data_IF_296132567230
#
_entry.id   IF_296132567230
#
_cell.length_a   1.000
_cell.length_b   1.000
_cell.length_c   1.000
_cell.angle_alpha   90.00
_cell.angle_beta   90.00
_cell.angle_gamma   90.00
#
_symmetry.space_group_name_H-M   'P 1'
#
loop_
_entity.id
_entity.type
_entity.pdbx_description
1 polymer ?
#
# COMPACT_ATOMS: atom_id res chain seq x y z
N UNK A 1 17.13 10.19 20.58
CA UNK A 1 16.28 9.26 19.44
C UNK A 1 15.29 9.78 19.28
N UNK A 2 15.44 9.71 17.73
CA UNK A 2 13.70 10.61 17.15
C UNK A 2 12.55 9.70 17.31
N UNK A 3 11.50 10.36 17.85
CA UNK A 3 10.37 9.20 17.57
C UNK A 3 10.43 8.17 16.61
N UNK A 4 9.51 6.80 16.77
CA UNK A 4 9.04 5.50 15.69
C UNK A 4 7.58 5.30 16.36
N UNK A 5 7.41 5.77 14.75
CA UNK A 5 5.90 5.12 14.62
C UNK A 5 5.65 4.05 14.31
N UNK A 6 5.52 2.20 14.60
CA UNK A 6 4.79 1.69 14.05
C UNK A 6 3.13 1.70 13.48
N UNK A 7 2.79 1.05 12.26
CA UNK A 7 1.64 1.13 11.47
C UNK A 7 1.28 -0.18 11.09
N UNK A 8 0.21 -1.20 11.54
CA UNK A 8 -0.16 -2.27 11.19
C UNK A 8 -0.47 -1.76 9.86
N UNK A 9 -0.39 -2.45 8.77
CA UNK A 9 -0.65 -2.74 7.25
C UNK A 9 -1.13 -3.98 6.81
N UNK A 10 -2.51 -3.87 6.92
CA UNK A 10 -3.17 -4.90 6.29
C UNK A 10 -4.12 -4.49 4.81
N UNK A 11 -3.96 -5.69 3.89
CA UNK A 11 -5.06 -5.67 2.30
C UNK A 11 -5.61 -6.67 2.55
N UNK A 12 -6.57 -6.27 1.43
CA UNK A 12 -7.60 -7.53 1.34
C UNK A 12 -7.43 -7.41 -0.61
N UNK A 13 -7.20 -8.01 -1.42
CA UNK A 13 -7.35 -8.60 -2.48
C UNK A 13 -8.96 -8.75 -3.10
N UNK A 14 -9.45 -7.45 -4.07
CA UNK A 14 -10.49 -7.48 -4.42
C UNK A 14 -10.05 -8.08 -6.04
N UNK A 15 -9.36 -8.00 -6.51
CA UNK A 15 -8.91 -8.73 -8.41
C UNK A 15 -7.55 -9.75 -7.70
N UNK A 16 -7.40 -10.93 -8.72
CA UNK A 16 -6.21 -11.47 -8.65
C UNK A 16 -4.59 -10.66 -8.32
N UNK A 17 -3.98 -10.87 -7.79
CA UNK A 17 -3.09 -10.61 -7.66
C UNK A 17 -1.55 -10.93 -8.61
N UNK A 18 -1.00 -10.13 -9.64
CA UNK A 18 0.36 -10.47 -9.89
C UNK A 18 1.39 -9.63 -9.41
N UNK A 19 2.47 -9.95 -9.21
CA UNK A 19 3.76 -9.31 -8.83
C UNK A 19 5.01 -10.41 -9.36
N UNK A 20 4.87 -10.28 -10.84
CA UNK A 20 6.02 -11.09 -11.28
C UNK A 20 7.59 -10.81 -10.48
N UNK A 21 8.12 -12.35 -10.91
CA UNK A 21 9.90 -12.11 -10.88
C UNK A 21 10.34 -11.20 -11.88
N UNK A 22 10.31 -10.67 -12.72
CA UNK A 22 10.69 -10.14 -13.94
C UNK A 22 11.67 -11.30 -14.95
N UNK A 23 11.14 -12.27 -15.09
CA UNK A 23 11.72 -13.66 -15.86
C UNK A 23 10.74 -14.53 -16.24
N UNK A 24 11.31 -15.19 -17.14
CA UNK A 24 10.38 -16.68 -17.31
C UNK A 24 11.09 -17.52 -17.08
N UNK A 25 10.15 -18.66 -16.15
CA UNK A 25 10.82 -20.03 -15.51
C UNK A 25 10.45 -21.35 -15.95
N UNK A 26 11.26 -22.15 -16.32
CA UNK A 26 11.02 -23.22 -17.17
C UNK A 26 10.57 -24.12 -16.19
N UNK A 27 9.05 -24.02 -16.03
CA UNK A 27 8.27 -25.21 -15.16
C UNK A 27 6.86 -25.17 -15.35
N UNK A 28 5.92 -25.06 -14.57
CA UNK A 28 4.31 -25.27 -14.54
C UNK A 28 3.98 -24.36 -15.56
N UNK A 29 4.57 -23.13 -15.14
CA UNK A 29 3.88 -21.61 -15.70
C UNK A 29 4.94 -21.08 -16.18
N UNK A 30 4.97 -20.26 -17.18
CA UNK A 30 5.94 -19.12 -17.92
C UNK A 30 6.12 -17.74 -16.74
N UNK A 31 5.28 -17.24 -16.22
CA UNK A 31 5.17 -15.64 -15.72
C UNK A 31 4.64 -16.37 -13.82
N UNK A 32 6.03 -16.38 -13.20
CA UNK A 32 5.78 -16.51 -11.50
C UNK A 32 5.43 -15.78 -11.05
N UNK A 33 5.07 -15.26 -10.14
CA UNK A 33 4.66 -14.50 -9.05
C UNK A 33 5.55 -14.77 -7.88
N UNK A 34 6.30 -13.16 -6.80
CA UNK A 34 7.15 -13.40 -6.12
C UNK A 34 6.51 -13.60 -5.08
N UNK A 35 7.52 -14.74 -4.34
CA UNK A 35 7.22 -15.66 -2.90
C UNK A 35 8.01 -15.59 -2.30
N UNK A 36 8.53 -15.42 -0.89
CA UNK A 36 9.31 -15.32 0.37
C UNK A 36 10.01 -16.75 0.05
N UNK A 37 11.47 -16.72 0.45
CA UNK A 37 12.32 -17.22 0.15
C UNK A 37 12.32 -18.85 0.87
N UNK A 38 12.07 -18.71 2.14
CA UNK A 38 12.10 -19.92 2.94
C UNK A 38 10.96 -20.54 3.33
N UNK A 39 9.86 -19.61 3.15
CA UNK A 39 8.69 -20.16 3.17
C UNK A 39 8.07 -20.70 1.52
N UNK A 40 8.54 -19.94 0.88
CA UNK A 40 7.75 -20.15 -0.25
C UNK A 40 6.40 -19.88 -0.72
N UNK A 41 5.84 -18.84 0.24
CA UNK A 41 4.61 -18.50 0.02
C UNK A 41 4.82 -16.99 -0.67
N UNK A 42 3.68 -17.09 -1.58
CA UNK A 42 4.08 -16.21 -2.35
C UNK A 42 3.45 -14.74 -1.05
N UNK A 43 4.02 -13.49 -1.95
CA UNK A 43 4.52 -11.91 -0.87
C UNK A 43 4.42 -11.17 -1.92
N UNK A 44 3.64 -9.84 -1.15
CA UNK A 44 3.86 -8.47 -1.84
C UNK A 44 5.58 -7.93 -1.48
N UNK A 45 6.33 -7.23 -1.94
CA UNK A 45 7.57 -7.03 -1.64
C UNK A 45 7.08 -5.71 -1.34
N UNK A 46 7.29 -5.29 -0.27
CA UNK A 46 7.43 -3.65 0.13
C UNK A 46 8.41 -2.72 -0.23
N UNK A 47 9.20 -3.02 -1.76
CA UNK A 47 9.69 -2.07 -2.78
C UNK A 47 8.57 -1.98 -4.07
N UNK A 48 7.61 -3.11 -3.72
CA UNK A 48 6.33 -2.60 -5.05
C UNK A 48 5.19 -1.87 -4.07
N UNK A 49 4.85 -1.90 -2.60
CA UNK A 49 4.15 -1.56 -2.15
C UNK A 49 4.68 0.07 -2.10
N UNK A 50 6.28 -0.04 -1.66
CA UNK A 50 6.48 1.52 -1.60
C UNK A 50 6.47 2.55 -2.86
N UNK A 51 6.93 1.84 -3.69
CA UNK A 51 7.27 2.32 -5.42
C UNK A 51 6.02 2.55 -5.88
N UNK A 52 4.63 2.17 -5.04
CA UNK A 52 3.36 2.31 -5.82
C UNK A 52 2.54 3.67 -5.32
N UNK A 53 2.68 3.50 -3.63
CA UNK A 53 2.05 4.49 -2.97
C UNK A 53 2.74 5.13 -2.86
N UNK A 54 4.16 5.40 -3.21
CA UNK A 54 4.97 7.27 -3.80
C UNK A 54 4.20 7.71 -5.10
N UNK A 55 3.82 6.57 -5.79
CA UNK A 55 3.32 7.15 -7.20
C UNK A 55 1.47 8.22 -6.73
N UNK A 56 0.89 7.16 -6.04
CA UNK A 56 -0.34 7.70 -5.61
C UNK A 56 -0.41 8.29 -4.20
N UNK A 57 0.51 9.02 -3.97
CA UNK A 57 0.63 10.18 -2.87
C UNK A 57 1.20 11.29 -3.99
N UNK A 58 1.50 10.97 -5.31
CA UNK A 58 2.22 12.55 -5.98
C UNK A 58 0.67 12.30 -6.76
N UNK A 59 0.00 11.41 -7.27
CA UNK A 59 -1.80 11.49 -8.13
C UNK A 59 -2.57 12.42 -6.94
N UNK A 60 -2.26 12.06 -5.88
CA UNK A 60 -3.37 12.87 -4.90
C UNK A 60 -3.41 14.22 -4.43
N UNK A 61 -1.93 14.26 -4.46
CA UNK A 61 -1.47 15.80 -4.52
C UNK A 61 -1.48 16.83 -5.48
N UNK A 62 -1.14 16.44 -6.56
CA UNK A 62 -1.62 16.88 -8.12
C UNK A 62 -2.61 17.06 -8.07
N UNK A 63 -3.58 15.66 -8.00
CA UNK A 63 -5.21 16.07 -8.04
C UNK A 63 -5.75 17.14 -7.10
N UNK A 64 -5.31 17.19 -6.03
CA UNK A 64 -5.49 18.34 -5.07
C UNK A 64 -5.54 19.73 -5.41
N UNK A 65 -4.14 19.85 -6.01
CA UNK A 65 -3.87 20.98 -6.51
C UNK A 65 -4.76 21.29 -7.74
N UNK A 66 -4.92 20.71 -8.70
CA UNK A 66 -5.45 21.08 -9.65
C UNK A 66 -6.78 21.21 -9.27
N UNK A 67 -7.66 20.76 -8.66
CA UNK A 67 -9.10 21.05 -7.97
C UNK A 67 -8.80 22.44 -7.15
N UNK A 68 -7.79 22.38 -6.51
CA UNK A 68 -7.85 23.80 -5.68
C UNK A 68 -7.09 25.48 -6.23
N UNK A 69 -6.84 24.84 -7.48
CA UNK A 69 -5.87 26.12 -8.15
C UNK A 69 -6.39 28.06 -8.18
N UNK A 70 -7.66 27.40 -9.08
CA UNK A 70 -8.33 28.85 -8.52
C UNK A 70 -8.07 29.70 -7.29
N UNK A 71 -8.51 28.68 -6.14
CA UNK A 71 -8.67 29.09 -5.15
C UNK A 71 -7.25 29.83 -4.37
N UNK A 72 -6.40 29.08 -4.91
CA UNK A 72 -4.78 29.31 -4.61
C UNK A 72 -4.43 30.40 -5.21
N UNK A 73 -4.51 30.30 -6.21
CA UNK A 73 -4.20 32.11 -7.09
C UNK A 73 -4.88 32.87 -6.81
N UNK A 74 -6.23 33.00 -6.44
CA UNK A 74 -6.57 34.20 -6.02
C UNK A 74 -6.03 34.24 -4.84
N UNK A 75 -5.51 34.04 -3.95
CA UNK A 75 -4.89 34.10 -2.41
C UNK A 75 -3.76 34.64 -2.77
N UNK A 76 -2.72 34.02 -3.45
CA UNK A 76 -1.36 34.51 -3.60
C UNK A 76 -1.03 35.42 -4.96
N UNK A 77 -1.94 35.43 -5.74
CA UNK A 77 -1.40 36.65 -6.89
C UNK A 77 -3.01 37.62 -6.87
N UNK A 78 -3.52 37.37 -6.91
CA UNK A 78 -5.40 38.27 -7.35
C UNK A 78 -5.65 37.91 -8.61
N UNK A 79 -4.82 36.99 -9.16
CA UNK A 79 -4.81 36.97 -10.49
C UNK A 79 -4.16 37.92 -11.14
N UNK A 80 -3.21 38.14 -10.94
CA UNK A 80 -2.52 39.69 -11.99
C UNK A 80 -1.30 38.27 -12.74
N UNK A 81 -0.99 37.47 -12.66
CA UNK A 81 -0.01 36.52 -13.22
C UNK A 81 -0.65 35.34 -14.29
N UNK A 82 -0.77 35.62 -15.51
CA UNK A 82 -1.01 34.98 -16.47
C UNK A 82 -0.09 33.36 -16.42
N UNK A 83 -0.96 32.24 -16.04
CA UNK A 83 -0.40 30.89 -16.11
C UNK A 83 -1.22 30.03 -17.16
N UNK A 84 0.07 29.58 -17.68
CA UNK A 84 -0.44 29.12 -19.05
C UNK A 84 -1.49 27.83 -18.66
N UNK A 85 -0.97 27.19 -18.14
CA UNK A 85 -1.38 25.89 -17.11
C UNK A 85 -1.79 25.87 -15.92
N UNK A 86 -3.13 24.79 -15.34
CA UNK A 86 -3.14 25.01 -14.02
C UNK A 86 -2.50 24.28 -13.04
N UNK A 87 -1.07 24.58 -13.38
CA UNK A 87 0.10 24.11 -12.05
C UNK A 87 0.62 24.83 -11.14
N UNK A 88 0.26 24.94 -10.22
CA UNK A 88 0.68 25.71 -8.92
C UNK A 88 2.29 25.62 -9.00
N UNK A 89 3.32 24.66 -9.53
CA UNK A 89 4.52 24.42 -9.63
C UNK A 89 4.91 25.69 -10.78
N UNK A 90 4.58 26.17 -11.58
CA UNK A 90 4.54 27.27 -12.78
C UNK A 90 4.30 28.87 -11.85
N UNK A 91 2.87 28.65 -11.45
CA UNK A 91 2.73 29.65 -10.29
C UNK A 91 3.46 29.89 -9.49
N UNK A 92 4.11 29.60 -8.30
CA UNK A 92 4.68 29.79 -7.40
C UNK A 92 5.95 30.33 -8.07
N UNK A 93 6.76 29.81 -8.74
CA UNK A 93 8.00 30.19 -9.43
C UNK A 93 7.98 31.50 -10.37
N UNK A 94 6.81 31.72 -10.76
CA UNK A 94 6.82 32.92 -11.50
C UNK A 94 6.37 33.91 -10.69
N UNK A 95 5.95 33.69 -9.05
CA UNK A 95 5.55 34.71 -8.18
C UNK A 95 6.86 34.87 -7.44
N UNK A 96 8.00 34.28 -7.29
CA UNK A 96 9.15 34.21 -6.43
C UNK A 96 10.28 35.16 -7.67
N UNK A 97 9.87 35.05 -9.25
CA UNK A 97 10.47 35.57 -9.79
C UNK A 97 10.37 37.25 -9.64
N UNK A 98 8.68 37.76 -9.92
CA UNK A 98 8.58 38.78 -9.67
C UNK A 98 9.10 39.44 -8.38
N UNK A 99 9.07 38.86 -7.57
CA UNK A 99 9.24 39.15 -5.72
C UNK A 99 10.60 39.31 -5.91
N UNK A 100 11.66 38.43 -6.38
CA UNK A 100 13.00 39.01 -5.70
C UNK A 100 13.81 39.31 -7.15
N UNK A 101 14.97 40.08 -6.45
CA UNK A 101 16.20 40.55 -7.70
C UNK A 101 16.37 39.49 -7.97
N UNK A 102 17.51 39.84 -9.34
CA UNK A 102 18.14 38.97 -10.27
C UNK A 102 18.98 38.27 -9.49
N UNK A 103 20.43 38.87 -8.81
CA UNK A 103 20.57 38.00 -7.91
C UNK A 103 20.48 36.84 -6.74
N UNK A 104 18.52 37.19 -6.59
CA UNK A 104 17.66 36.60 -5.17
C UNK A 104 17.44 35.18 -5.84
N UNK A 105 16.82 35.94 -7.20
CA UNK A 105 16.43 34.66 -8.24
C UNK A 105 16.88 33.27 -7.83
N UNK A 106 18.45 33.29 -8.32
CA UNK A 106 19.07 32.26 -8.19
C UNK A 106 19.85 31.43 -7.03
N UNK A 107 19.02 31.97 -6.13
CA UNK A 107 19.57 31.89 -4.80
C UNK A 107 18.36 30.57 -4.14
N UNK A 108 18.18 29.26 -4.18
CA UNK A 108 17.23 28.21 -4.05
C UNK A 108 16.71 28.51 -2.29
N UNK A 109 17.56 29.48 -1.37
CA UNK A 109 17.31 29.61 0.03
C UNK A 109 16.16 30.75 0.13
N UNK A 110 16.96 31.54 -1.24
CA UNK A 110 15.57 33.07 -0.51
C UNK A 110 14.43 32.22 -1.45
N UNK A 111 14.36 31.46 -2.67
CA UNK A 111 13.03 30.74 -3.20
C UNK A 111 12.13 30.15 -2.22
N UNK A 112 12.94 29.12 -1.35
CA UNK A 112 12.27 28.51 -0.38
C UNK A 112 11.53 29.26 0.56
N UNK A 113 12.15 30.11 0.93
CA UNK A 113 11.54 31.43 1.83
C UNK A 113 10.23 32.07 1.84
N UNK A 114 10.50 32.07 0.10
CA UNK A 114 9.36 32.57 -0.93
C UNK A 114 7.88 31.24 -0.68
N UNK A 115 8.52 30.46 -0.81
CA UNK A 115 7.63 29.06 -1.03
C UNK A 115 7.01 29.06 0.34
N UNK A 116 7.66 28.58 1.26
CA UNK A 116 7.27 28.74 3.16
C UNK A 116 6.41 30.01 3.09
N UNK A 117 6.18 31.08 2.89
CA UNK A 117 5.43 32.33 3.10
C UNK A 117 4.17 32.26 2.17
N UNK A 118 4.45 31.62 1.10
CA UNK A 118 2.74 31.08 0.22
C UNK A 118 2.56 29.94 0.66
N UNK A 119 2.78 29.00 1.33
CA UNK A 119 1.93 28.03 1.62
C UNK A 119 1.93 28.08 2.96
N UNK A 120 2.16 29.08 3.87
CA UNK A 120 1.48 29.65 5.12
C UNK A 120 0.49 30.71 4.77
N UNK A 121 0.08 31.58 4.05
CA UNK A 121 -0.94 32.42 3.17
C UNK A 121 -1.89 31.90 2.74
N UNK A 122 -1.60 30.35 1.97
CA UNK A 122 -2.40 29.75 1.52
C UNK A 122 -3.59 28.74 2.81
N UNK A 123 -2.65 28.35 3.42
CA UNK A 123 -3.04 27.67 4.83
C UNK A 123 -3.83 28.58 5.86
N UNK A 124 -3.35 29.78 5.84
CA UNK A 124 -4.22 30.87 6.65
C UNK A 124 -5.47 31.05 5.79
N UNK A 125 -5.65 30.97 4.86
CA UNK A 125 -6.58 31.73 4.14
C UNK A 125 -7.75 30.66 3.81
N UNK A 126 -7.43 29.24 3.56
CA UNK A 126 -8.13 28.27 3.92
C UNK A 126 -8.91 28.25 5.31
N UNK A 127 -8.17 28.26 6.40
CA UNK A 127 -8.61 28.39 7.67
C UNK A 127 -9.19 29.08 8.36
N UNK A 128 -9.20 30.91 7.58
CA UNK A 128 -10.19 32.00 7.68
C UNK A 128 -11.57 31.27 7.03
N UNK A 129 -11.51 30.74 5.91
CA UNK A 129 -12.99 30.45 5.39
C UNK A 129 -13.58 29.07 6.59
N UNK A 130 -13.25 28.94 7.21
CA UNK A 130 -13.75 27.82 7.74
C UNK A 130 -14.46 28.46 9.15
N UNK A 131 -14.42 29.80 9.57
CA UNK A 131 -14.92 30.38 10.87
C UNK A 131 -16.01 30.97 10.23
N UNK A 132 -17.36 29.94 9.87
CA UNK A 132 -18.65 30.52 10.01
C UNK A 132 -19.81 29.21 9.19
N UNK A 133 -19.75 28.07 9.73
CA UNK A 133 -21.33 27.22 10.14
C UNK A 133 -20.66 26.18 11.10
N UNK A 134 -21.59 26.62 12.28
CA UNK A 134 -22.53 25.45 13.42
C UNK A 134 -21.14 25.04 14.56
N UNK A 135 -21.74 24.50 15.41
CA UNK A 135 -21.46 24.43 16.57
C UNK A 135 -20.86 23.11 16.77
N UNK A 136 -20.07 22.52 17.17
CA UNK A 136 -19.60 21.79 17.41
C UNK A 136 -18.66 21.76 18.92
N UNK A 137 -18.49 21.17 19.95
CA UNK A 137 -17.66 21.54 21.28
C UNK A 137 -16.50 21.53 20.76
N UNK A 138 -15.72 22.83 21.38
CA UNK A 138 -14.05 22.83 21.20
C UNK A 138 -13.46 21.62 22.37
N UNK A 139 -12.92 20.67 22.23
CA UNK A 139 -12.25 20.25 22.58
C UNK A 139 -10.88 19.56 21.53
N UNK A 140 -9.64 19.57 22.35
CA UNK A 140 -8.39 19.65 21.07
C UNK A 140 -8.33 20.46 20.25
N UNK A 141 -7.59 21.83 20.31
CA UNK A 141 -6.61 22.31 19.23
C UNK A 141 -5.37 21.59 18.92
N UNK A 142 -5.77 20.75 18.15
CA UNK A 142 -4.89 19.67 16.83
C UNK A 142 -4.82 21.06 15.56
N UNK A 143 -3.69 21.98 15.72
CA UNK A 143 -3.59 22.46 14.26
C UNK A 143 -3.79 21.52 13.19
N UNK A 144 -4.82 21.65 12.32
CA UNK A 144 -5.61 20.76 11.54
C UNK A 144 -4.54 21.32 10.29
N UNK A 145 -3.57 20.54 10.10
CA UNK A 145 -2.41 21.47 9.16
C UNK A 145 -2.52 20.34 8.01
N UNK A 146 -3.19 20.73 6.71
CA UNK A 146 -3.04 20.35 5.56
C UNK A 146 -1.89 19.82 5.02
N UNK A 147 -1.52 18.45 5.10
CA UNK A 147 -0.39 18.16 4.43
C UNK A 147 0.02 18.24 3.25
N UNK A 148 -1.22 18.40 2.12
CA UNK A 148 -0.76 18.74 1.06
C UNK A 148 0.06 20.31 0.69
N UNK A 149 -0.32 21.08 1.67
CA UNK A 149 0.72 22.47 2.03
C UNK A 149 1.75 22.39 2.14
N UNK A 150 2.26 21.29 3.02
CA UNK A 150 3.98 21.17 3.11
C UNK A 150 4.55 21.82 2.21
N UNK A 151 4.98 23.23 2.26
CA UNK A 151 5.95 23.99 1.76
C UNK A 151 6.98 23.26 0.30
N UNK A 152 7.50 22.04 0.60
CA UNK A 152 8.07 21.71 -0.73
C UNK A 152 7.07 20.43 -1.98
N UNK A 153 6.27 20.42 -1.35
CA UNK A 153 4.55 20.47 -2.27
C UNK A 153 4.16 21.24 -2.99
N UNK A 154 4.56 22.59 -3.09
CA UNK A 154 3.91 23.79 -4.08
C UNK A 154 5.42 23.83 -4.86
N UNK A 155 6.42 22.93 -5.41
CA UNK A 155 7.21 22.89 -6.33
C UNK A 155 7.54 21.67 -6.23
N UNK A 156 6.38 20.41 -6.16
CA UNK A 156 6.58 18.77 -6.66
C UNK A 156 6.02 18.91 -8.42
N UNK A 157 6.02 17.86 -8.47
CA UNK A 157 5.62 17.38 -10.17
C UNK A 157 5.07 15.67 -9.44
N UNK A 158 4.80 15.45 -10.57
CA UNK A 158 4.35 14.39 -10.98
C UNK A 158 5.70 13.50 -10.93
N UNK A 159 6.62 13.68 -11.62
CA UNK A 159 8.16 13.16 -11.55
C UNK A 159 8.68 13.14 -10.31
N UNK A 160 8.02 13.34 -9.48
CA UNK A 160 8.60 13.44 -8.01
C UNK A 160 8.35 11.61 -7.57
N UNK A 161 7.46 11.28 -8.15
CA UNK A 161 7.24 9.38 -8.46
C UNK A 161 8.09 8.49 -8.53
N UNK A 162 9.20 9.07 -9.43
CA UNK A 162 10.12 8.15 -9.92
C UNK A 162 10.16 7.71 -11.07
N UNK A 163 10.39 8.68 -11.83
CA UNK A 163 10.59 8.94 -13.16
C UNK A 163 11.71 8.96 -13.38
N UNK A 164 13.39 8.62 -13.46
CA UNK A 164 14.42 9.19 -13.73
C UNK A 164 14.47 8.28 -15.10
N UNK A 165 13.80 9.43 -16.18
CA UNK A 165 13.24 8.75 -17.81
C UNK A 165 14.47 8.34 -18.46
N UNK A 166 15.75 8.01 -17.90
CA UNK A 166 16.77 7.69 -19.02
C UNK A 166 17.61 5.89 -18.77
N UNK A 167 16.38 5.24 -19.39
CA UNK A 167 17.26 4.29 -20.79
C UNK A 167 16.93 4.84 -22.42
N UNK A 168 15.70 5.62 -22.30
CA UNK A 168 15.58 5.47 -24.00
C UNK A 168 15.31 6.96 -24.31
N UNK A 169 15.42 7.68 -24.04
CA UNK A 169 15.18 9.37 -24.70
C UNK A 169 16.28 9.71 -25.32
N UNK A 170 15.84 9.74 -26.95
CA UNK A 170 16.32 10.67 -28.10
C UNK A 170 16.24 12.07 -27.92
N UNK A 171 17.34 12.89 -27.73
CA UNK A 171 17.19 14.06 -27.84
C UNK A 171 16.17 14.77 -29.01
N UNK A 172 16.02 15.91 -28.76
CA UNK A 172 15.35 16.98 -29.10
C UNK A 172 14.16 17.79 -28.34
N UNK A 173 14.05 18.76 -28.22
CA UNK A 173 14.47 20.41 -27.51
C UNK A 173 14.32 20.83 -26.69
N UNK A 174 14.95 21.89 -26.59
CA UNK A 174 15.24 22.71 -25.41
C UNK A 174 14.12 23.92 -24.59
N UNK A 175 14.20 24.11 -23.56
CA UNK A 175 14.90 25.86 -22.98
C UNK A 175 15.52 25.82 -22.08
N UNK A 176 16.21 26.35 -21.71
CA UNK A 176 17.01 27.17 -20.79
C UNK A 176 16.85 26.63 -19.20
N UNK A 177 18.55 26.16 -18.92
CA UNK A 177 18.86 25.42 -17.65
C UNK A 177 20.21 26.70 -16.95
N UNK A 178 20.37 27.25 -15.97
CA UNK A 178 21.17 27.46 -14.87
C UNK A 178 20.43 26.25 -13.67
N UNK A 179 20.42 25.46 -13.50
CA UNK A 179 20.89 25.12 -12.45
C UNK A 179 19.74 23.89 -11.66
N UNK A 180 18.68 23.43 -12.50
CA UNK A 180 18.54 21.98 -12.50
C UNK A 180 17.87 20.75 -13.28
N UNK A 181 19.08 20.92 -14.29
CA UNK A 181 18.81 19.38 -15.22
C UNK A 181 20.01 18.38 -14.71
N UNK A 182 18.81 17.06 -14.88
CA UNK A 182 17.79 16.60 -15.11
C UNK A 182 17.57 15.21 -14.08
N UNK A 183 16.31 15.53 -13.48
CA UNK A 183 16.04 13.89 -12.54
C UNK A 183 14.72 14.18 -11.74
N UNK A 184 13.73 13.19 -11.67
CA UNK A 184 12.33 13.53 -11.78
C UNK A 184 12.00 14.22 -10.60
N UNK A 185 12.71 14.10 -9.16
CA UNK A 185 12.58 14.35 -7.92
C UNK A 185 12.95 15.96 -7.73
N UNK A 186 12.00 16.67 -6.99
CA UNK A 186 12.48 17.55 -5.86
C UNK A 186 13.04 17.84 -5.50
N UNK A 187 12.75 16.87 -4.59
CA UNK A 187 13.97 16.50 -3.30
C UNK A 187 13.40 17.53 -1.57
N UNK A 188 12.03 18.16 -1.98
CA UNK A 188 12.07 18.89 -1.01
C UNK A 188 10.24 18.44 -0.88
N UNK A 189 9.46 17.91 -1.56
CA UNK A 189 8.23 17.95 -1.07
C UNK A 189 8.42 15.99 -0.69
N UNK A 190 6.74 16.38 0.40
CA UNK A 190 6.72 15.60 1.20
C UNK A 190 6.74 13.85 0.73
N UNK A 191 6.81 13.72 -0.54
CA UNK A 191 7.09 12.09 -1.70
C UNK A 191 8.39 12.07 -1.63
N UNK A 192 9.17 12.61 -1.84
CA UNK A 192 10.72 12.76 -1.60
C UNK A 192 11.05 12.29 -0.74
N UNK A 193 10.60 13.26 0.98
CA UNK A 193 11.31 12.83 1.90
C UNK A 193 10.59 11.96 2.57
N UNK A 194 9.48 11.25 2.47
CA UNK A 194 8.98 10.14 2.65
C UNK A 194 9.22 8.82 2.38
N UNK A 195 9.72 8.82 0.61
CA UNK A 195 10.36 7.69 0.06
C UNK A 195 11.61 7.45 -0.13
N UNK A 196 12.14 8.50 -0.12
CA UNK A 196 13.65 9.09 -0.12
C UNK A 196 13.54 9.37 -1.79
N UNK A 197 15.16 9.66 -2.54
CA UNK A 197 15.20 10.54 -3.65
C UNK A 197 16.70 10.07 -3.60
N UNK A 198 17.08 9.81 -5.45
CA UNK A 198 18.87 10.15 -5.45
C UNK A 198 18.52 10.69 -6.64
N UNK A 199 19.50 11.83 -6.46
CA UNK A 199 19.94 12.73 -7.79
C UNK A 199 21.58 12.91 -7.87
N UNK A 200 22.02 12.81 -9.07
CA UNK A 200 23.46 12.99 -9.73
C UNK A 200 24.35 13.47 -8.06
N UNK A 201 24.17 14.48 -7.58
CA UNK A 201 25.24 14.75 -6.67
C UNK A 201 24.57 14.68 -4.92
N UNK A 202 23.10 14.04 -4.92
CA UNK A 202 22.35 14.32 -3.21
C UNK A 202 21.65 13.49 -3.38
N UNK A 203 21.38 12.24 -1.94
CA UNK A 203 20.38 11.78 -2.71
C UNK A 203 19.97 11.55 -0.98
N UNK A 204 18.63 11.46 -0.68
CA UNK A 204 18.20 11.27 0.96
C UNK A 204 17.32 10.03 0.73
N UNK A 205 18.05 9.29 2.05
CA UNK A 205 16.90 8.04 2.46
C UNK A 205 15.74 8.59 2.64
N UNK A 206 14.36 7.96 2.22
CA UNK A 206 13.61 8.18 3.15
C UNK A 206 13.36 7.50 4.37
N UNK A 207 11.88 8.13 5.06
CA UNK A 207 11.77 8.21 6.22
C UNK A 207 10.89 7.09 6.59
N UNK A 208 10.31 6.47 5.70
CA UNK A 208 9.09 5.74 5.57
C UNK A 208 9.57 4.28 5.36
N UNK A 209 9.31 3.25 6.09
CA UNK A 209 9.63 1.82 5.79
C UNK A 209 8.82 0.75 5.59
N UNK A 210 8.61 0.21 4.37
CA UNK A 210 7.49 -0.75 4.07
C UNK A 210 8.22 -1.97 4.39
N UNK A 211 7.50 -3.20 5.22
CA UNK A 211 7.61 -4.47 4.79
C UNK A 211 6.93 -5.60 3.72
N UNK A 212 7.60 -6.38 3.51
CA UNK A 212 6.27 -6.82 2.98
C UNK A 212 4.70 -7.00 3.40
N UNK A 213 3.79 -7.11 2.01
CA UNK A 213 2.80 -7.97 2.91
C UNK A 213 2.94 -9.69 2.69
N UNK A 214 2.70 -10.20 3.74
CA UNK A 214 2.61 -11.20 3.42
C UNK A 214 0.96 -11.89 3.39
N UNK A 215 0.44 -13.24 3.23
CA UNK A 215 -0.69 -14.05 3.19
C UNK A 215 -0.88 -13.89 4.80
N UNK A 216 -2.18 -13.21 5.27
CA UNK A 216 -2.48 -13.83 6.25
C UNK A 216 -3.81 -14.80 6.47
N UNK A 217 -4.75 -14.71 5.37
CA UNK A 217 -5.75 -15.38 5.16
C UNK A 217 -5.63 -15.67 3.19
N UNK A 218 -5.73 -17.10 3.17
CA UNK A 218 -5.78 -17.65 1.80
C UNK A 218 -6.93 -18.04 1.51
N UNK A 219 -8.85 -17.82 0.19
CA UNK A 219 -9.01 -18.26 -0.17
C UNK A 219 -8.72 -19.73 -1.01
N UNK A 220 -9.15 -20.56 -0.29
CA UNK A 220 -9.62 -22.04 -1.17
C UNK A 220 -10.84 -22.94 -0.88
N UNK A 221 -11.36 -22.94 -2.62
CA UNK A 221 -12.13 -23.99 -2.80
C UNK A 221 -12.39 -25.36 -2.15
N UNK A 222 -13.20 -25.41 -1.56
CA UNK A 222 -13.55 -26.80 -0.86
C UNK A 222 -15.10 -26.92 -1.23
N UNK A 223 -15.46 -28.64 -1.00
CA UNK A 223 -16.52 -29.19 -1.08
C UNK A 223 -17.79 -28.57 -0.09
N UNK A 224 -17.77 -27.73 0.66
CA UNK A 224 -18.11 -27.22 1.93
C UNK A 224 -18.47 -25.35 1.30
N UNK A 225 -17.89 -24.83 0.42
CA UNK A 225 -17.64 -23.53 0.15
C UNK A 225 -16.37 -23.51 -0.35
N UNK A 226 -16.35 -21.77 -0.18
CA UNK A 226 -15.10 -21.26 0.20
C UNK A 226 -14.34 -21.72 1.66
N UNK A 227 -13.32 -21.61 1.77
CA UNK A 227 -12.57 -21.74 3.41
C UNK A 227 -11.82 -20.55 3.07
N UNK A 228 -11.42 -20.18 4.39
CA UNK A 228 -10.48 -19.21 4.37
C UNK A 228 -8.95 -20.07 5.12
N UNK A 229 -8.22 -20.02 4.88
CA UNK A 229 -6.70 -21.05 5.53
C UNK A 229 -5.68 -19.83 6.02
N UNK A 230 -5.39 -20.62 6.60
CA UNK A 230 -4.08 -19.73 7.70
C UNK A 230 -3.49 -20.84 8.52
N UNK A 231 -2.22 -20.68 9.35
CA UNK A 231 -1.26 -21.52 9.99
C UNK A 231 -1.05 -20.97 11.31
N UNK A 232 -1.03 -21.51 12.39
CA UNK A 232 0.06 -20.85 13.51
C UNK A 232 1.29 -20.35 12.83
N UNK A 233 1.98 -20.44 12.51
CA UNK A 233 3.40 -19.96 11.63
C UNK A 233 2.91 -18.56 11.59
N UNK A 234 1.93 -18.33 10.84
CA UNK A 234 1.15 -17.30 10.05
C UNK A 234 0.70 -16.25 11.36
N UNK A 235 -0.18 -16.92 11.77
CA UNK A 235 -1.00 -16.32 12.64
C UNK A 235 0.22 -15.72 14.12
N UNK A 236 1.32 -16.61 14.58
CA UNK A 236 2.05 -15.75 15.33
C UNK A 236 3.12 -14.63 14.55
N UNK A 237 3.42 -14.74 13.28
CA UNK A 237 4.25 -13.60 12.76
C UNK A 237 3.56 -12.81 12.35
N UNK A 238 2.23 -12.69 12.30
CA UNK A 238 1.25 -11.74 12.17
C UNK A 238 0.61 -11.08 13.44
N UNK A 239 1.11 -11.80 14.73
CA UNK A 239 0.58 -10.28 16.13
C UNK A 239 -0.56 -11.00 15.65
N UNK A 240 -1.41 -11.45 15.70
CA UNK A 240 -3.10 -12.77 15.59
C UNK A 240 -3.45 -12.80 17.15
N UNK A 241 -4.12 -12.36 17.96
CA UNK A 241 -4.55 -12.73 18.88
C UNK A 241 -5.74 -14.31 19.31
N UNK A 242 -5.10 -15.21 19.88
CA UNK A 242 -6.08 -16.40 19.56
C UNK A 242 -6.75 -16.57 21.29
N UNK A 243 -7.96 -16.72 20.81
CA UNK A 243 -8.83 -17.34 22.15
C UNK A 243 -9.81 -18.52 21.94
N UNK A 244 -9.51 -19.27 23.09
CA UNK A 244 -10.08 -21.16 23.32
C UNK A 244 -11.37 -20.23 24.52
N UNK A 245 -12.55 -20.76 23.46
CA UNK A 245 -14.00 -20.28 24.32
C UNK A 245 -14.60 -21.41 25.40
N UNK A 246 -14.46 -22.87 24.29
CA UNK A 246 -14.88 -23.98 25.89
C UNK A 246 -13.56 -24.56 26.86
N UNK A 247 -12.76 -23.55 27.14
CA UNK A 247 -12.02 -24.24 28.09
C UNK A 247 -12.73 -24.18 29.24
N UNK A 248 -13.11 -25.03 30.06
CA UNK A 248 -13.38 -24.93 31.45
C UNK A 248 -12.17 -25.64 31.97
N UNK A 249 -10.91 -25.24 31.39
CA UNK A 249 -9.51 -25.57 31.88
C UNK A 249 -8.80 -24.35 33.30
N UNK A 250 -9.64 -23.99 34.53
CA UNK A 250 -8.69 -24.11 35.82
C UNK A 250 -7.72 -25.54 35.52
N UNK A 251 -7.01 -25.74 35.09
CA UNK A 251 -5.95 -26.67 35.11
C UNK A 251 -4.80 -26.33 34.44
N UNK A 252 -4.16 -25.47 35.94
CA UNK A 252 -2.08 -25.68 35.63
C UNK A 252 -1.74 -25.89 34.75
N UNK A 253 -1.67 -25.68 33.61
CA UNK A 253 -0.72 -25.62 32.40
C UNK A 253 -0.80 -24.13 31.36
N UNK A 254 0.04 -23.44 32.83
CA UNK A 254 0.33 -21.75 32.11
C UNK A 254 1.36 -21.44 31.76
N UNK A 255 2.10 -22.09 30.38
CA UNK A 255 3.16 -21.93 30.38
C UNK A 255 3.31 -21.86 28.43
N UNK A 256 2.16 -22.70 27.88
CA UNK A 256 2.38 -22.82 26.47
C UNK A 256 1.72 -21.55 25.71
N UNK A 257 2.04 -20.30 24.70
CA UNK A 257 1.65 -19.71 23.88
C UNK A 257 0.66 -20.16 23.32
N UNK A 258 -0.52 -19.52 22.72
CA UNK A 258 -1.89 -19.72 22.21
C UNK A 258 -1.38 -20.27 20.50
N UNK A 259 -0.30 -19.91 20.06
CA UNK A 259 0.05 -20.54 18.97
C UNK A 259 0.38 -22.18 18.84
N UNK A 260 1.62 -22.17 20.59
CA UNK A 260 1.86 -23.71 20.26
C UNK A 260 0.65 -24.83 20.78
N UNK A 261 -0.57 -24.44 21.24
CA UNK A 261 -1.75 -24.81 21.58
C UNK A 261 -2.60 -25.09 20.62
N UNK A 262 -2.16 -24.46 19.61
CA UNK A 262 -2.70 -24.82 18.35
C UNK A 262 -1.99 -25.74 17.41
N UNK A 263 -0.66 -25.47 17.51
CA UNK A 263 0.34 -26.41 16.90
C UNK A 263 0.30 -27.74 17.94
N UNK A 264 -0.04 -28.17 19.17
CA UNK A 264 -0.88 -29.21 19.91
C UNK A 264 -1.57 -29.84 19.01
N UNK A 265 -2.76 -29.10 18.75
CA UNK A 265 -4.04 -29.83 18.41
C UNK A 265 -4.10 -30.02 16.68
N UNK A 266 -2.94 -29.58 16.10
CA UNK A 266 -2.60 -30.12 15.01
C UNK A 266 -1.69 -31.32 14.37
N UNK A 267 -2.17 -32.07 14.05
CA UNK A 267 -1.63 -33.50 13.85
C UNK A 267 -1.25 -33.69 12.38
N UNK A 268 -0.21 -34.06 11.46
CA UNK A 268 0.50 -33.99 10.01
C UNK A 268 -1.17 -33.71 9.20
N UNK A 269 -2.03 -34.63 9.42
CA UNK A 269 -3.26 -34.79 9.02
C UNK A 269 -4.62 -34.02 8.79
N UNK A 270 -4.34 -33.46 10.06
CA UNK A 270 -5.69 -32.43 10.58
C UNK A 270 -5.82 -31.22 10.71
N UNK A 271 -6.82 -31.03 10.70
CA UNK A 271 -7.24 -29.26 10.05
C UNK A 271 -8.42 -28.65 11.17
N UNK A 272 -8.05 -27.46 11.84
CA UNK A 272 -8.92 -27.03 12.61
C UNK A 272 -10.20 -26.31 11.78
N UNK A 273 -11.56 -26.37 11.55
CA UNK A 273 -12.34 -25.76 11.24
C UNK A 273 -12.60 -24.49 12.66
N UNK A 274 -12.81 -23.46 12.09
CA UNK A 274 -12.69 -22.22 13.24
C UNK A 274 -14.57 -22.15 13.27
N UNK A 275 -15.21 -22.41 14.42
CA UNK A 275 -16.38 -22.22 14.89
C UNK A 275 -16.85 -20.78 15.96
N UNK A 276 -17.77 -20.60 15.27
CA UNK A 276 -18.35 -19.02 16.21
C UNK A 276 -19.35 -18.96 17.23
N UNK A 277 -20.29 -20.29 17.59
CA UNK A 277 -20.91 -21.17 18.54
C UNK A 277 -21.45 -22.39 18.25
N UNK A 278 -21.10 -22.93 19.51
CA UNK A 278 -22.73 -23.77 19.25
C UNK A 278 -23.17 -25.15 18.59
N UNK A 279 -22.36 -25.79 17.84
CA UNK A 279 -22.94 -26.99 17.29
C UNK A 279 -21.91 -28.34 17.35
N UNK A 280 -22.31 -29.03 18.30
CA UNK A 280 -21.72 -30.49 18.64
C UNK A 280 -20.82 -30.76 16.74
N UNK A 281 -19.67 -31.63 17.63
CA UNK A 281 -18.21 -31.73 17.34
C UNK A 281 -18.71 -33.32 16.17
N UNK A 282 -18.77 -33.48 15.19
CA UNK A 282 -18.60 -34.42 14.16
C UNK A 282 -17.54 -34.39 13.80
N UNK A 283 -16.38 -35.16 13.99
CA UNK A 283 -15.05 -35.38 12.92
C UNK A 283 -16.01 -35.55 11.47
N UNK A 284 -15.30 -34.99 10.71
CA UNK A 284 -15.30 -35.05 9.15
C UNK A 284 -13.77 -35.08 8.53
N UNK A 285 -14.62 -34.77 7.34
CA UNK A 285 -13.31 -34.68 6.13
C UNK A 285 -13.13 -33.28 5.27
N UNK A 286 -12.66 -32.84 5.48
CA UNK A 286 -12.44 -31.54 4.24
C UNK A 286 -11.41 -31.44 3.41
N UNK A 287 -11.82 -31.11 1.87
CA UNK A 287 -10.69 -30.95 0.88
C UNK A 287 -10.25 -29.29 0.92
N UNK A 288 -8.96 -29.46 1.03
CA UNK A 288 -8.60 -28.15 0.46
C UNK A 288 -7.38 -28.65 -0.87
N UNK A 289 -8.09 -28.18 -2.12
CA UNK A 289 -7.17 -28.17 -3.44
C UNK A 289 -7.82 -29.87 -3.36
N UNK A 290 -6.47 -30.74 -3.96
CA UNK A 290 -6.36 -32.09 -3.83
C UNK A 290 -6.57 -33.08 -2.51
N UNK A 291 -5.99 -32.05 -1.45
CA UNK A 291 -5.70 -32.35 -0.25
C UNK A 291 -7.37 -32.93 0.33
N UNK A 292 -6.96 -34.28 1.17
CA UNK A 292 -8.22 -34.60 2.04
C UNK A 292 -8.11 -35.25 3.18
N UNK A 293 -8.23 -33.87 4.25
CA UNK A 293 -7.97 -34.21 5.82
C UNK A 293 -8.71 -34.08 6.21
N UNK A 294 -8.34 -34.32 7.73
CA UNK A 294 -8.97 -34.78 9.03
C UNK A 294 -9.48 -33.59 9.58
N UNK A 295 -10.76 -33.27 9.61
CA UNK A 295 -11.12 -32.08 10.08
C UNK A 295 -11.84 -32.08 11.49
N UNK A 296 -10.92 -31.44 12.69
CA UNK A 296 -11.71 -31.27 13.59
C UNK A 296 -12.10 -30.02 14.00
N UNK A 297 -13.73 -29.26 14.93
CA UNK A 297 -14.51 -28.30 15.28
C UNK A 297 -13.52 -27.48 16.78
N UNK A 298 -13.34 -26.69 16.13
CA UNK A 298 -13.06 -25.87 17.75
C UNK A 298 -13.76 -24.72 17.51
N UNK A 299 -13.74 -24.13 19.06
CA UNK A 299 -14.60 -23.18 19.55
C UNK A 299 -13.51 -21.90 19.39
N UNK A 300 -12.41 -21.08 18.51
CA UNK A 300 -11.81 -20.47 18.17
C UNK A 300 -11.83 -18.85 18.59
N UNK A 301 -12.06 -17.93 18.67
CA UNK A 301 -12.33 -16.34 18.58
C UNK A 301 -10.88 -15.99 18.04
N UNK A 302 -10.60 -15.45 16.86
CA UNK A 302 -9.22 -14.99 15.93
C UNK A 302 -9.25 -13.10 16.35
N UNK A 303 -8.82 -12.62 16.94
CA UNK A 303 -8.42 -11.15 16.81
C UNK A 303 -7.70 -10.92 15.82
N UNK A 304 -8.23 -10.92 14.75
CA UNK A 304 -8.31 -10.44 13.57
C UNK A 304 -8.70 -9.17 13.33
N UNK A 305 -7.61 -8.06 12.79
CA UNK A 305 -8.23 -6.58 12.59
C UNK A 305 -9.75 -6.26 11.97
N UNK A 306 -10.11 -5.27 12.43
CA UNK A 306 -11.26 -4.72 11.66
C UNK A 306 -11.01 -4.49 10.39
N UNK A 307 -10.54 -5.60 9.48
CA UNK A 307 -9.63 -5.63 7.65
C UNK A 307 -11.24 -5.09 7.02
N UNK A 308 -12.26 -5.35 7.20
CA UNK A 308 -13.36 -5.15 6.08
C UNK A 308 -14.57 -4.51 6.47
N UNK A 309 -15.46 -4.05 5.72
CA UNK A 309 -16.69 -3.64 6.91
C UNK A 309 -17.78 -4.76 6.79
N UNK A 310 -18.29 -4.48 7.88
CA UNK A 310 -18.65 -5.43 8.86
C UNK A 310 -19.29 -6.96 7.84
N UNK A 311 -20.08 -7.27 6.93
CA UNK A 311 -20.74 -7.88 5.81
C UNK A 311 -19.62 -8.87 5.34
N UNK A 312 -18.75 -8.39 5.30
CA UNK A 312 -17.78 -8.89 4.27
C UNK A 312 -16.34 -10.04 5.33
N UNK A 313 -16.41 -8.86 6.43
CA UNK A 313 -15.60 -9.76 6.99
C UNK A 313 -16.55 -10.67 8.10
N UNK A 314 -17.50 -10.91 8.23
CA UNK A 314 -18.67 -11.51 9.12
C UNK A 314 -18.69 -13.09 8.03
N UNK A 315 -18.41 -12.98 6.39
CA UNK A 315 -18.58 -13.89 5.86
C UNK A 315 -17.09 -14.65 6.10
N UNK A 316 -16.18 -13.92 5.89
CA UNK A 316 -14.23 -14.64 6.05
C UNK A 316 -14.35 -15.60 7.19
N UNK A 317 -14.94 -14.55 8.61
CA UNK A 317 -14.39 -15.24 10.10
C UNK A 317 -15.41 -16.47 10.53
N UNK A 318 -16.52 -16.96 9.74
CA UNK A 318 -17.48 -17.92 9.70
C UNK A 318 -16.92 -19.19 9.02
N UNK A 319 -16.05 -18.94 8.10
CA UNK A 319 -15.32 -19.88 6.96
C UNK A 319 -13.41 -19.81 7.33
N UNK A 320 -13.53 -19.79 8.59
CA UNK A 320 -11.81 -20.00 8.49
C UNK A 320 -11.15 -21.44 8.75
N UNK A 321 -10.21 -22.03 8.36
CA UNK A 321 -9.46 -23.06 8.47
C UNK A 321 -7.82 -22.61 8.65
N UNK A 322 -7.77 -23.24 10.13
CA UNK A 322 -6.59 -23.11 10.69
C UNK A 322 -5.63 -24.85 10.42
N UNK A 323 -4.91 -24.98 9.24
CA UNK A 323 -3.99 -26.31 8.70
C UNK A 323 -2.62 -26.04 9.35
N UNK A 324 -1.79 -27.64 9.42
CA UNK A 324 -0.23 -27.35 10.14
C UNK A 324 0.93 -26.64 8.88
N UNK A 325 1.45 -25.92 9.88
CA UNK A 325 2.61 -25.13 9.52
C UNK A 325 3.25 -26.26 8.34
N UNK A 326 3.30 -27.16 8.66
CA UNK A 326 4.25 -28.47 7.01
C UNK A 326 3.57 -28.04 5.99
N UNK A 327 2.43 -27.71 6.02
CA UNK A 327 1.18 -28.33 4.84
C UNK A 327 0.60 -26.53 3.92
N UNK A 328 0.81 -25.77 4.83
CA UNK A 328 0.18 -24.40 4.37
C UNK A 328 0.82 -24.05 3.27
N UNK A 329 2.39 -23.67 2.83
CA UNK A 329 2.91 -23.38 1.63
C UNK A 329 2.49 -24.55 0.30
N UNK A 330 2.08 -25.75 0.57
CA UNK A 330 2.04 -26.63 -0.47
C UNK A 330 0.43 -26.75 -0.59
N UNK A 331 -0.38 -25.81 0.20
CA UNK A 331 -1.98 -26.05 0.07
C UNK A 331 -2.04 -24.27 -0.91
N UNK A 332 -1.64 -23.19 -0.31
CA UNK A 332 -1.40 -22.43 -0.85
C UNK A 332 -0.91 -22.23 -2.79
N UNK A 333 0.44 -22.70 -2.67
CA UNK A 333 0.62 -22.92 -3.76
C UNK A 333 0.06 -23.70 -4.87
N UNK A 334 -0.84 -24.76 -4.99
CA UNK A 334 -1.66 -25.78 -5.41
C UNK A 334 -2.60 -25.40 -6.17
N UNK A 335 -3.33 -24.12 -5.05
CA UNK A 335 -4.64 -23.32 -5.30
C UNK A 335 -4.88 -21.68 -6.13
N UNK A 336 -3.12 -21.21 -6.47
CA UNK A 336 -3.15 -20.42 -6.98
C UNK A 336 -3.73 -20.50 -8.19
N UNK A 337 -4.09 -19.08 -8.85
CA UNK A 337 -4.84 -19.13 -10.21
C UNK A 337 -3.48 -19.21 -11.08
N UNK A 338 -4.28 -19.94 -11.96
CA UNK A 338 -3.15 -19.66 -13.10
C UNK A 338 -4.08 -19.74 -14.60
N UNK A 339 -3.42 -18.39 -15.17
CA UNK A 339 -4.01 -18.38 -16.57
C UNK A 339 -3.15 -18.35 -17.48
N UNK A 340 -3.55 -19.02 -18.62
CA UNK A 340 -3.69 -19.18 -20.22
C UNK A 340 -3.76 -17.27 -20.97
N UNK A 341 -2.95 -16.98 -21.65
CA UNK A 341 -2.93 -15.72 -22.15
C UNK A 341 -1.97 -16.24 -23.90
N UNK A 342 -3.16 -15.46 -24.78
CA UNK A 342 -2.50 -15.42 -26.37
C UNK A 342 -2.59 -13.78 -26.56
N UNK A 343 -1.75 -13.58 -27.90
CA UNK A 343 -1.87 -12.65 -28.39
C UNK A 343 -2.33 -13.33 -30.06
N UNK A 344 -3.99 -12.94 -29.94
CA UNK A 344 -3.96 -13.20 -31.80
C UNK A 344 -3.61 -12.06 -32.92
N UNK A 345 -3.85 -12.44 -33.86
CA UNK A 345 -3.60 -11.89 -35.00
C UNK A 345 -4.94 -10.97 -36.11
N UNK A 346 -5.12 -10.23 -35.68
CA UNK A 346 -5.99 -9.84 -36.59
C UNK A 346 -6.79 -9.78 -37.56
N UNK A 347 -6.09 -10.10 -38.37
CA UNK A 347 -6.15 -10.87 -40.21
C UNK A 347 -6.28 -12.27 -40.02
N UNK A 348 -5.83 -12.77 -39.44
CA UNK A 348 -5.79 -14.15 -39.39
C UNK A 348 -7.14 -14.87 -38.37
N UNK A 349 -7.19 -14.26 -37.47
CA UNK A 349 -8.02 -15.04 -36.25
C UNK A 349 -7.59 -15.99 -35.60
N UNK A 350 -5.95 -16.32 -36.07
CA UNK A 350 -5.07 -17.20 -35.50
C UNK A 350 -4.43 -16.62 -34.52
N UNK A 351 -3.76 -17.28 -33.40
CA UNK A 351 -2.98 -17.45 -32.76
C UNK A 351 -1.46 -16.41 -33.26
N UNK A 352 -0.76 -15.68 -32.67
CA UNK A 352 0.75 -15.20 -33.31
C UNK A 352 1.66 -16.26 -32.59
N UNK A 353 2.40 -16.81 -33.60
CA UNK A 353 3.68 -17.47 -33.32
C UNK A 353 4.24 -16.92 -31.72
N UNK A 354 4.37 -18.23 -31.04
CA UNK A 354 5.25 -17.62 -30.00
C UNK A 354 4.55 -16.56 -28.66
N UNK A 355 3.12 -16.38 -28.65
CA UNK A 355 2.75 -15.72 -28.08
C UNK A 355 1.80 -16.42 -26.90
N UNK A 356 1.54 -17.25 -27.10
CA UNK A 356 1.15 -18.34 -25.95
C UNK A 356 2.25 -18.42 -24.38
N UNK A 357 1.56 -17.84 -23.58
CA UNK A 357 1.79 -17.41 -22.12
C UNK A 357 1.48 -18.50 -21.41
N UNK A 358 1.58 -18.55 -19.77
CA UNK A 358 1.09 -18.95 -18.70
C UNK A 358 1.63 -17.74 -17.72
N UNK A 359 0.56 -17.36 -16.89
CA UNK A 359 0.87 -16.91 -15.86
C UNK A 359 0.38 -17.19 -14.46
N UNK A 360 0.88 -16.76 -13.28
CA UNK A 360 0.44 -17.17 -12.03
C UNK A 360 -0.11 -16.41 -11.01
N UNK A 361 -0.97 -16.27 -10.56
CA UNK A 361 -1.57 -14.91 -9.37
C UNK A 361 -2.18 -15.51 -7.99
N UNK A 362 -2.35 -14.58 -7.06
CA UNK A 362 -2.49 -14.90 -5.91
C UNK A 362 -3.52 -14.30 -6.31
N UNK A 363 -4.86 -15.01 -5.56
CA UNK A 363 -6.71 -15.07 -6.14
C UNK A 363 -6.83 -13.96 -5.35
N UNK A 364 -8.15 -13.25 -5.61
CA UNK A 364 -9.22 -12.64 -5.01
C UNK A 364 -9.43 -13.00 -3.54
N UNK A 365 -9.97 -12.29 -2.52
CA UNK A 365 -10.09 -12.38 -1.59
C UNK A 365 -9.11 -12.98 -0.36
N UNK A 366 -7.80 -12.83 -0.84
CA UNK A 366 -6.36 -13.04 -0.10
C UNK A 366 -6.37 -12.27 0.53
N UNK A 367 -6.22 -12.05 2.24
CA UNK A 367 -6.25 -11.42 3.35
C UNK A 367 -4.63 -11.17 3.61
N UNK A 368 -3.57 -10.08 3.40
CA UNK A 368 -2.53 -9.83 3.89
C UNK A 368 -2.13 -8.91 5.04
N UNK A 369 -1.46 -9.05 5.62
CA UNK A 369 -0.27 -8.36 6.72
C UNK A 369 0.77 -8.16 6.75
N UNK A 370 1.12 -6.69 7.40
CA UNK A 370 2.88 -6.04 7.41
C UNK A 370 2.62 -4.87 7.92
N UNK A 371 3.62 -4.17 8.09
CA UNK A 371 3.89 -2.87 8.60
C UNK A 371 4.61 -1.56 7.95
N UNK A 372 4.31 -0.45 8.47
CA UNK A 372 4.89 0.85 8.08
C UNK A 372 5.96 0.96 9.10
N UNK A 373 6.80 1.28 9.13
CA UNK A 373 7.78 1.98 9.97
C UNK A 373 7.94 3.60 9.51
N UNK A 374 7.79 4.38 10.44
CA UNK A 374 8.28 6.06 10.46
C UNK A 374 9.15 6.41 11.13
N UNK A 375 10.05 6.93 10.81
CA UNK A 375 11.49 7.63 11.89
C UNK A 375 11.19 8.78 11.40
N UNK A 376 11.03 9.20 12.74
CA UNK A 376 11.53 10.83 12.75
C UNK A 376 13.20 11.53 12.99
N UNK A 377 13.58 12.58 11.98
CA UNK A 377 14.33 13.14 11.46
C UNK A 377 14.44 14.26 12.44
N UNK A 378 15.65 14.57 12.94
CA UNK A 378 16.38 15.77 13.12
C UNK A 378 16.88 16.51 12.06
N UNK A 379 16.24 18.26 11.47
CA UNK A 379 17.06 18.31 10.50
C UNK A 379 15.84 19.64 10.20
N UNK A 380 16.51 20.82 9.65
CA UNK A 380 15.18 22.09 9.02
C UNK A 380 15.06 21.26 8.01
N UNK A 381 13.94 21.58 7.57
CA UNK A 381 13.14 20.94 6.62
C UNK A 381 12.86 19.02 6.35
N UNK A 382 11.72 18.76 7.28
CA UNK A 382 10.90 17.59 7.17
C UNK A 382 9.75 17.94 7.59
N UNK A 383 8.76 17.16 6.93
CA UNK A 383 7.19 16.45 7.28
C UNK A 383 6.70 16.25 8.21
N UNK A 384 5.76 16.41 8.99
CA UNK A 384 5.92 16.25 10.35
C UNK A 384 5.09 14.57 9.88
N UNK A 385 5.53 13.49 10.68
CA UNK A 385 5.31 12.31 10.97
C UNK A 385 3.16 12.44 10.54
N UNK A 386 2.95 13.19 11.29
CA UNK A 386 1.42 13.19 11.16
C UNK A 386 0.80 13.67 9.72
N UNK A 387 1.50 14.62 9.23
CA UNK A 387 1.08 14.91 7.48
C UNK A 387 1.51 13.80 6.48
N UNK A 388 2.45 12.90 6.69
CA UNK A 388 3.17 11.79 6.64
C UNK A 388 1.97 10.48 6.24
N UNK A 389 1.08 10.30 7.51
CA UNK A 389 0.17 9.51 7.65
C UNK A 389 -1.22 9.50 7.26
N UNK A 390 -1.10 10.88 7.33
CA UNK A 390 -2.36 11.99 6.47
C UNK A 390 -2.47 11.49 5.36
N UNK A 391 -1.36 12.01 4.33
CA UNK A 391 -0.68 11.66 3.29
C UNK A 391 -1.12 10.18 2.51
N UNK A 392 -0.29 9.23 3.09
CA UNK A 392 -0.65 7.70 3.02
C UNK A 392 -1.89 7.40 3.14
N UNK A 393 -2.68 7.96 3.97
CA UNK A 393 -4.09 7.45 4.77
C UNK A 393 -5.04 7.81 3.13
N UNK A 394 -4.90 9.45 2.71
CA UNK A 394 -5.57 9.75 1.66
C UNK A 394 -5.12 9.73 0.62
N UNK A 395 -4.50 8.74 -0.17
CA UNK A 395 -3.64 8.14 -1.23
C UNK A 395 -4.19 6.48 -1.10
N UNK A 396 -4.36 5.91 -0.09
CA UNK A 396 -4.19 4.61 -0.65
C UNK A 396 -5.85 3.85 -1.17
N UNK A 397 -6.60 4.91 -1.32
CA UNK A 397 -7.85 4.69 -2.08
C UNK A 397 -7.51 4.23 -3.39
N UNK A 398 -6.80 4.73 -3.96
CA UNK A 398 -5.89 4.44 -5.11
C UNK A 398 -5.46 2.60 -5.81
N UNK A 399 -5.29 2.27 -4.51
CA UNK A 399 -4.70 0.17 -4.69
C UNK A 399 -6.34 -0.24 -4.90
N UNK A 400 -7.60 0.25 -4.52
CA UNK A 400 -8.83 -0.29 -5.30
C UNK A 400 -8.90 0.36 -6.07
N UNK A 401 -8.39 1.69 -7.26
CA UNK A 401 -8.99 1.93 -8.67
C UNK A 401 -7.86 1.33 -9.09
N UNK A 402 -6.48 1.43 -9.12
CA UNK A 402 -5.09 1.98 -10.12
C UNK A 402 -4.37 0.48 -9.74
N UNK A 403 -4.81 -0.72 -8.98
CA UNK A 403 -4.35 -1.84 -8.37
C UNK A 403 -2.49 -1.72 -8.22
N UNK A 404 -2.11 -2.99 -7.68
CA UNK A 404 -0.35 -2.78 -7.70
C UNK A 404 -0.08 -4.01 -8.28
N UNK A 405 1.16 -3.93 -9.41
CA UNK A 405 1.65 -4.88 -9.79
C UNK A 405 1.64 -4.97 -11.71
N UNK A 406 2.00 -6.42 -12.06
CA UNK A 406 1.21 -6.29 -13.63
C UNK A 406 -0.13 -6.81 -13.66
N UNK A 407 -0.42 -6.30 -15.30
CA UNK A 407 -1.57 -6.96 -15.48
C UNK A 407 -2.80 -5.72 -14.90
N UNK A 408 -2.75 -4.59 -14.55
CA UNK A 408 -3.56 -3.61 -13.84
C UNK A 408 -5.07 -3.73 -14.91
N UNK A 409 -4.41 -3.31 -16.28
CA UNK A 409 -5.35 -3.11 -17.46
C UNK A 409 -6.18 -4.14 -17.73
N UNK A 410 -6.04 -5.11 -17.09
CA UNK A 410 -6.07 -6.70 -17.57
C UNK A 410 -7.27 -7.07 -16.25
N UNK A 411 -7.52 -6.07 -15.36
CA UNK A 411 -8.31 -6.87 -14.15
C UNK A 411 -7.54 -7.28 -13.12
N UNK A 412 -6.08 -6.95 -12.76
CA UNK A 412 -5.45 -7.80 -11.72
C UNK A 412 -4.61 -6.52 -10.76
N UNK A 413 -4.10 -6.46 -9.56
CA UNK A 413 -3.91 -5.80 -8.40
C UNK A 413 -4.37 -5.43 -7.83
N UNK A 414 -6.06 -5.04 -7.96
CA UNK A 414 -6.71 -4.03 -7.06
C UNK A 414 -6.90 -4.39 -6.06
N UNK A 415 -6.48 -3.83 -4.90
CA UNK A 415 -6.87 -4.77 -3.16
C UNK A 415 -7.08 -3.28 -2.12
N UNK A 416 -8.18 -3.50 -1.46
CA UNK A 416 -8.24 -2.61 -0.16
C UNK A 416 -7.41 -2.49 1.13
N UNK A 417 -7.19 -1.31 1.43
CA UNK A 417 -5.53 -0.89 2.43
C UNK A 417 -6.43 -0.62 3.73
N UNK A 418 -5.90 -0.98 4.68
CA UNK A 418 -6.47 -0.96 5.75
C UNK A 418 -4.90 -0.32 6.81
N UNK A 419 -4.77 0.72 7.77
CA UNK A 419 -3.78 1.08 8.03
C UNK A 419 -4.30 1.56 9.60
N UNK A 420 -3.69 0.54 10.45
CA UNK A 420 -3.95 0.76 11.95
C UNK A 420 -2.53 1.38 12.70
#
# INVERSE_FOLDING_TARGET
MGGKQKKKMHALSTDPIYIGTGGYTIGRVDNTIVRDTITKIPKIPGSSIAGTWRYYMALELQGWFKKNFKAIKNVLDGNEIAVATNDIRELVNRLADKELNDIERTNFNKRAAKFKKYSKMIDLAKNRGCVKNEKSSCDDRQENHNWQLYWGNLISSIKCAGQDDKPNESHEYSLDFQEISDTGHCGHCIICKTFGFSKKNKSQQGVAFFSDLNILLFPVYTRLGVKWITSPYILESAEIEVKFLDSNLNTEEETKSPWEKLKALLEDDTVIIVKGSNKKSNQGYINLGWLNLNAKNENILLGIPELIGEDLWQGISGNLVIVPDSLISQIINSNLEVRTSVSIDPLTGAAKKGALFTSEAIPRGTAFYGDIRLIERQGEDLPSIDDIDKALLDSKKYYECLGIGGMVTRGFGRLKMYLS
#
